data_IF_846524507744
#
_entry.id   IF_846524507744
#
_cell.length_a   1.000
_cell.length_b   1.000
_cell.length_c   1.000
_cell.angle_alpha   90.00
_cell.angle_beta   90.00
_cell.angle_gamma   90.00
#
_symmetry.space_group_name_H-M   'P 1'
#
loop_
_entity.id
_entity.type
_entity.pdbx_description
1 polymer ?
#
# COMPACT_ATOMS: atom_id res chain seq x y z
N UNK A 1 0.24 -16.52 -6.34
CA UNK A 1 -0.11 -15.42 -7.08
C UNK A 1 -1.15 -14.47 -6.44
N UNK A 2 -1.28 -13.08 -5.49
CA UNK A 2 -2.00 -13.01 -5.61
C UNK A 2 -2.18 -10.69 -6.41
N UNK A 3 -3.22 -10.44 -5.83
CA UNK A 3 -3.49 -9.57 -6.73
C UNK A 3 -3.92 -8.56 -6.10
N UNK A 4 -3.89 -6.92 -5.94
CA UNK A 4 -4.07 -5.96 -5.45
C UNK A 4 -5.41 -5.37 -6.03
N UNK A 5 -6.40 -5.28 -5.38
CA UNK A 5 -7.65 -4.90 -5.70
C UNK A 5 -7.99 -3.38 -4.71
N UNK A 6 -7.07 -3.20 -3.86
CA UNK A 6 -7.58 -1.63 -3.71
C UNK A 6 -6.77 -0.89 -2.79
N UNK A 7 -6.18 -0.07 -2.46
CA UNK A 7 -4.81 0.56 -2.21
C UNK A 7 -4.81 2.25 -1.54
N UNK A 8 -4.47 2.26 -0.06
CA UNK A 8 -4.87 3.48 0.43
C UNK A 8 -3.59 3.80 0.91
N UNK A 9 -3.49 4.98 0.81
CA UNK A 9 -2.49 6.24 1.09
C UNK A 9 -2.52 6.38 2.93
N UNK A 10 -1.78 5.98 3.87
CA UNK A 10 -1.45 6.42 5.86
C UNK A 10 -1.08 7.43 6.05
N UNK A 11 0.44 7.01 5.59
CA UNK A 11 1.57 7.68 6.40
C UNK A 11 2.54 7.35 6.00
N UNK A 12 3.99 8.13 5.48
CA UNK A 12 4.98 8.18 5.45
C UNK A 12 5.10 7.21 4.09
N UNK A 13 5.56 6.03 3.90
CA UNK A 13 5.62 5.02 2.81
C UNK A 13 4.66 3.93 3.38
N UNK A 14 3.58 4.46 4.06
CA UNK A 14 2.70 3.27 4.00
C UNK A 14 1.86 3.27 3.35
N UNK A 15 0.99 1.67 2.97
CA UNK A 15 -0.25 1.66 2.43
C UNK A 15 -0.63 0.99 3.06
N UNK A 16 -2.02 0.76 3.09
CA UNK A 16 -3.52 -0.42 3.10
C UNK A 16 -3.54 -0.90 1.66
N UNK A 17 -3.38 -2.07 1.74
CA UNK A 17 -3.63 -2.93 0.37
C UNK A 17 -4.33 -3.83 0.68
N UNK A 18 -5.82 -4.10 0.20
CA UNK A 18 -6.49 -5.02 -0.09
C UNK A 18 -6.18 -6.05 -1.04
N UNK A 19 -6.34 -7.47 -0.95
CA UNK A 19 -5.76 -8.51 -1.88
C UNK A 19 -7.22 -8.90 -2.51
N UNK A 20 -6.98 -9.57 -3.42
CA UNK A 20 -8.62 -10.52 -4.05
C UNK A 20 -8.86 -11.69 -3.09
N UNK A 21 -8.10 -12.22 -2.15
CA UNK A 21 -8.31 -13.05 -1.16
C UNK A 21 -8.77 -12.26 0.12
N UNK A 22 -9.30 -11.22 0.14
CA UNK A 22 -9.75 -9.88 0.68
C UNK A 22 -8.88 -9.65 2.25
N UNK A 23 -7.60 -10.46 2.30
CA UNK A 23 -6.58 -9.82 3.04
C UNK A 23 -6.28 -8.85 3.33
N UNK A 24 -6.31 -7.67 3.88
CA UNK A 24 -5.60 -6.70 4.09
C UNK A 24 -4.47 -6.44 4.82
N UNK A 25 -3.49 -5.84 4.56
CA UNK A 25 -2.08 -5.46 4.70
C UNK A 25 -2.13 -4.10 4.72
N UNK A 26 -1.14 -3.86 6.02
CA UNK A 26 -0.47 -2.58 6.07
C UNK A 26 1.14 -3.06 5.53
N UNK A 27 1.57 -2.35 4.57
CA UNK A 27 3.02 -2.20 4.07
C UNK A 27 3.93 -1.49 4.06
N UNK A 28 5.15 -0.97 4.04
CA UNK A 28 5.56 0.05 5.06
C UNK A 28 6.69 -0.37 3.64
N UNK A 29 7.18 0.35 2.40
CA UNK A 29 7.90 0.83 1.38
C UNK A 29 9.12 1.30 1.63
N UNK A 30 9.12 1.98 2.69
CA UNK A 30 10.58 2.62 3.07
C UNK A 30 11.60 2.61 2.65
N UNK A 31 11.90 1.07 2.95
CA UNK A 31 13.32 0.26 3.22
C UNK A 31 13.48 -0.19 1.95
N UNK A 32 12.15 0.03 0.85
CA UNK A 32 12.29 -0.60 -0.65
C UNK A 32 12.59 0.39 -1.26
N UNK A 33 13.01 1.44 -1.26
CA UNK A 33 13.14 2.52 -2.90
C UNK A 33 14.41 2.47 -3.16
N UNK A 34 15.12 1.28 -3.10
CA UNK A 34 16.81 1.74 -3.87
C UNK A 34 16.08 1.02 -5.01
N UNK A 35 17.20 2.42 -6.17
CA UNK A 35 17.36 2.32 -7.30
C UNK A 35 16.50 3.33 -8.34
N UNK A 36 17.02 3.32 -9.40
CA UNK A 36 17.12 4.50 -9.78
C UNK A 36 15.32 5.26 -10.35
N UNK A 37 14.86 3.51 -10.73
CA UNK A 37 12.99 3.62 -11.00
C UNK A 37 12.30 4.06 -9.81
N UNK A 38 12.87 4.10 -8.22
CA UNK A 38 11.70 4.89 -6.93
C UNK A 38 12.39 5.28 -6.45
N UNK A 39 13.83 6.27 -6.88
CA UNK A 39 13.81 7.25 -6.70
C UNK A 39 13.33 8.57 -6.48
N UNK A 40 12.21 8.95 -7.25
CA UNK A 40 11.20 9.83 -7.39
C UNK A 40 10.09 9.40 -6.37
N UNK A 41 10.03 8.23 -6.01
CA UNK A 41 9.19 7.79 -4.84
C UNK A 41 9.53 7.75 -3.26
N UNK A 42 10.85 8.95 -3.33
CA UNK A 42 11.39 9.08 -1.73
C UNK A 42 10.54 10.57 -1.91
N UNK A 43 10.55 11.24 -2.59
CA UNK A 43 9.43 12.49 -2.75
C UNK A 43 7.87 11.78 -1.80
N UNK A 44 7.66 12.44 -0.71
CA UNK A 44 5.79 11.99 0.00
C UNK A 44 5.04 12.53 -0.94
N UNK A 45 4.93 13.37 -1.84
CA UNK A 45 4.16 14.27 -2.88
C UNK A 45 3.57 13.20 -3.66
N UNK A 46 5.32 12.68 -4.17
CA UNK A 46 5.04 12.04 -5.57
C UNK A 46 4.41 10.63 -5.21
N UNK A 47 5.24 10.24 -3.86
CA UNK A 47 4.87 8.51 -3.62
C UNK A 47 3.33 8.05 -3.41
N UNK A 48 2.57 9.40 -2.92
CA UNK A 48 1.20 9.62 -2.71
C UNK A 48 0.68 9.98 -4.03
N UNK A 49 1.21 9.57 -5.15
CA UNK A 49 0.47 9.85 -6.57
C UNK A 49 0.38 8.51 -7.36
N UNK A 50 0.40 7.32 -6.44
CA UNK A 50 0.62 5.44 -6.54
C UNK A 50 -1.38 5.21 -7.07
N UNK A 51 -1.76 4.52 -7.83
CA UNK A 51 -3.01 4.22 -7.81
C UNK A 51 -2.92 2.67 -8.65
N UNK A 52 -4.05 2.08 -8.20
CA UNK A 52 -3.66 0.71 -8.70
C UNK A 52 -4.22 0.46 -9.96
N UNK A 53 -3.23 -0.17 -11.03
CA UNK A 53 -3.51 -1.09 -12.25
C UNK A 53 -4.44 -1.90 -12.28
N UNK A 54 -5.09 -2.30 -13.09
CA UNK A 54 -6.32 -3.47 -13.13
C UNK A 54 -5.40 -4.48 -14.41
N UNK A 55 -4.66 -3.63 -14.97
CA UNK A 55 -4.23 -4.71 -16.05
C UNK A 55 -2.90 -4.99 -15.42
N UNK A 56 -2.52 -4.57 -14.40
CA UNK A 56 -1.50 -5.57 -14.01
C UNK A 56 -1.18 -5.89 -12.77
N UNK A 57 -2.44 -6.03 -12.24
CA UNK A 57 -3.34 -6.14 -10.62
C UNK A 57 -2.40 -6.06 -9.72
N UNK A 58 -1.33 -4.56 -9.56
CA UNK A 58 -0.84 -4.02 -8.89
C UNK A 58 -0.84 -2.67 -8.56
N UNK A 59 0.12 -1.77 -7.61
CA UNK A 59 0.07 -0.12 -7.59
C UNK A 59 1.17 -0.21 -8.40
N UNK A 60 0.57 0.93 -8.97
CA UNK A 60 1.95 1.88 -9.99
C UNK A 60 2.16 3.18 -9.79
N UNK A 61 3.23 3.94 -10.20
CA UNK A 61 3.12 5.51 -10.29
C UNK A 61 3.11 5.95 -11.89
N UNK A 62 3.02 6.91 -11.53
CA UNK A 62 2.99 7.55 -13.33
C UNK A 62 4.67 7.30 -14.02
N UNK A 63 5.74 7.22 -13.26
CA UNK A 63 6.96 7.14 -14.12
C UNK A 63 7.67 5.58 -13.78
N UNK A 64 6.20 4.74 -13.47
CA UNK A 64 6.17 3.36 -14.51
C UNK A 64 6.74 2.22 -13.27
N UNK A 65 7.19 3.02 -11.75
CA UNK A 65 7.71 2.25 -11.13
C UNK A 65 6.10 1.07 -10.50
N UNK A 66 6.96 0.13 -10.17
CA UNK A 66 5.64 -0.71 -9.42
C UNK A 66 6.39 -1.43 -8.72
N UNK A 67 5.38 -2.41 -7.59
CA UNK A 67 5.75 -3.85 -6.95
C UNK A 67 5.16 -4.64 -7.35
N UNK A 68 5.38 -6.06 -7.11
CA UNK A 68 4.88 -7.21 -7.34
C UNK A 68 3.77 -7.60 -6.02
N UNK A 69 2.51 -7.89 -7.39
CA UNK A 69 1.43 -8.44 -5.95
C UNK A 69 2.14 -9.20 -4.60
N UNK A 70 2.42 -10.25 -5.16
CA UNK A 70 3.08 -11.06 -4.33
C UNK A 70 4.33 -10.66 -3.29
N UNK A 71 4.71 -9.38 -3.84
CA UNK A 71 6.16 -9.04 -2.85
C UNK A 71 5.42 -8.58 -1.66
N UNK A 72 4.43 -7.86 -1.98
CA UNK A 72 3.86 -6.54 -0.84
C UNK A 72 2.77 -7.68 -0.06
N UNK A 73 2.64 -8.56 -0.79
CA UNK A 73 1.79 -10.09 0.13
C UNK A 73 2.70 -10.24 1.20
N UNK A 74 3.77 -10.25 0.78
CA UNK A 74 5.26 -11.33 1.61
C UNK A 74 5.13 -9.95 2.85
N UNK A 75 5.54 -8.97 2.69
CA UNK A 75 6.02 -7.89 3.49
C UNK A 75 5.13 -7.17 4.59
N UNK A 76 3.53 -7.27 4.48
CA UNK A 76 2.83 -6.73 4.25
C UNK A 76 2.23 -7.34 5.60
N UNK A 77 2.09 -6.71 6.70
CA UNK A 77 1.33 -7.04 8.01
C UNK A 77 -0.30 -7.06 7.60
N UNK A 78 -0.53 -8.40 8.29
CA UNK A 78 -2.15 -8.32 8.62
C UNK A 78 -2.71 -7.00 9.12
N UNK A 79 -3.51 -6.67 8.72
CA UNK A 79 -4.42 -5.53 9.15
C UNK A 79 -5.94 -6.27 9.46
N UNK A 80 -6.72 -6.06 10.75
CA UNK A 80 -7.47 -7.24 11.16
C UNK A 80 -8.22 -6.19 11.45
N UNK A 81 -9.46 -5.13 10.15
CA UNK A 81 -10.31 -4.29 10.79
C UNK A 81 -10.61 -4.30 11.81
N UNK A 82 -11.45 -5.44 12.24
CA UNK A 82 -12.40 -5.60 13.73
C UNK A 82 -11.59 -5.81 15.16
N UNK A 83 -10.65 -5.79 15.21
CA UNK A 83 -9.55 -6.14 15.85
C UNK A 83 -8.54 -4.63 16.66
N UNK A 84 -7.72 -4.01 15.10
CA UNK A 84 -7.80 -2.52 14.94
C UNK A 84 -8.72 -1.76 15.28
N UNK A 85 -10.10 -1.84 14.54
CA UNK A 85 -11.37 -0.69 15.33
C UNK A 85 -11.28 -0.68 16.76
N UNK A 86 -10.61 -1.45 17.48
CA UNK A 86 -10.83 -1.45 18.92
C UNK A 86 -10.00 -0.42 19.48
N UNK A 87 -8.85 -0.82 18.88
CA UNK A 87 -7.85 0.30 19.29
C UNK A 87 -7.69 1.87 18.54
N UNK A 88 -7.47 2.84 19.29
CA UNK A 88 -7.68 4.25 18.98
C UNK A 88 -7.08 4.42 17.23
N UNK A 89 -5.90 3.93 17.31
CA UNK A 89 -4.64 3.93 16.53
C UNK A 89 -5.48 3.35 15.50
N UNK A 90 -5.97 2.32 15.01
CA UNK A 90 -6.60 1.77 14.06
C UNK A 90 -7.91 2.55 13.75
N UNK A 91 -8.66 2.81 14.08
CA UNK A 91 -9.96 4.41 13.74
C UNK A 91 -9.00 5.20 13.40
N UNK A 92 -8.01 6.28 13.78
CA UNK A 92 -7.40 7.07 13.02
C UNK A 92 -6.88 6.72 11.89
N UNK A 93 -6.44 5.22 11.73
CA UNK A 93 -5.85 4.95 10.35
C UNK A 93 -6.80 4.96 9.10
N UNK A 94 -8.00 3.89 9.70
CA UNK A 94 -9.18 3.81 8.82
C UNK A 94 -10.03 4.94 8.72
N UNK A 95 -9.80 6.14 9.15
CA UNK A 95 -10.94 7.43 8.67
C UNK A 95 -10.07 8.42 7.53
N UNK A 96 -8.71 7.79 7.87
CA UNK A 96 -7.46 8.62 6.66
C UNK A 96 -7.99 7.80 5.45
N UNK A 97 -8.12 6.72 5.30
CA UNK A 97 -8.41 5.79 4.66
C UNK A 97 -9.61 6.02 3.46
N UNK A 98 -10.68 6.40 4.10
CA UNK A 98 -11.79 6.75 3.66
C UNK A 98 -12.33 8.24 3.45
N UNK A 99 -11.34 9.07 3.55
CA UNK A 99 -11.51 10.55 3.40
C UNK A 99 -9.95 11.28 2.97
#
# INVERSE_FOLDING_TARGET
MHFVRNASYISEYKLLITFEDKTVKLIDLKSHLDGRIFEPLKNINYFKTFRVDPEIDTIVWENGADFSPDFLYEIGIDFNISEDMKNEKGIEYILKSIF
#
